data_IF_606966268732
#
_entry.id   IF_606966268732
#
_cell.length_a   1.000
_cell.length_b   1.000
_cell.length_c   1.000
_cell.angle_alpha   90.00
_cell.angle_beta   90.00
_cell.angle_gamma   90.00
#
_symmetry.space_group_name_H-M   'P 1'
#
loop_
_entity.id
_entity.type
_entity.pdbx_description
1 polymer ?
#
# COMPACT_ATOMS: atom_id res chain seq x y z
N UNK A 1 8.35 -15.24 -2.78
CA UNK A 1 8.14 -15.18 -0.54
C UNK A 1 7.66 -14.18 -0.43
N UNK A 2 7.38 -13.08 -0.88
CA UNK A 2 6.69 -11.90 -0.52
C UNK A 2 5.06 -12.33 -0.73
N UNK A 3 4.39 -13.01 -1.54
CA UNK A 3 3.16 -13.16 -1.53
C UNK A 3 2.62 -14.51 -1.22
N UNK A 4 3.94 -15.45 -0.62
CA UNK A 4 2.97 -16.43 0.35
C UNK A 4 3.18 -15.46 1.95
N UNK A 5 4.04 -14.84 2.34
CA UNK A 5 3.92 -13.95 3.48
C UNK A 5 2.93 -12.92 3.75
N UNK A 6 2.55 -12.42 2.45
CA UNK A 6 0.92 -11.51 2.81
C UNK A 6 -0.39 -12.33 2.84
N UNK A 7 -0.12 -13.40 2.18
CA UNK A 7 -1.12 -14.61 2.32
C UNK A 7 -1.74 -15.40 3.59
N UNK A 8 -0.09 -15.17 4.48
CA UNK A 8 -0.17 -16.07 5.53
C UNK A 8 -0.82 -14.77 6.60
N UNK A 9 -0.14 -13.37 6.87
CA UNK A 9 -0.36 -12.76 7.70
C UNK A 9 -2.05 -11.71 7.30
N UNK A 10 -2.29 -11.98 6.21
CA UNK A 10 -3.83 -12.01 5.89
C UNK A 10 -5.07 -13.54 6.43
N UNK A 11 -4.55 -14.01 6.47
CA UNK A 11 -5.65 -15.11 6.35
C UNK A 11 -5.78 -15.05 8.04
N UNK A 12 -4.39 -15.41 9.15
CA UNK A 12 -4.49 -15.28 10.41
C UNK A 12 -5.34 -14.68 10.91
N UNK A 13 -5.78 -13.78 10.91
CA UNK A 13 -6.83 -12.51 11.44
C UNK A 13 -8.16 -12.66 10.68
N UNK A 14 -8.36 -12.69 9.27
CA UNK A 14 -9.38 -12.60 8.35
C UNK A 14 -10.69 -13.36 9.35
N UNK A 15 -10.35 -14.52 9.98
CA UNK A 15 -11.08 -15.60 10.88
C UNK A 15 -11.05 -15.00 12.01
N UNK A 16 -10.67 -14.14 12.98
CA UNK A 16 -10.96 -14.11 14.62
C UNK A 16 -12.03 -13.16 14.70
N UNK A 17 -12.37 -11.40 13.55
CA UNK A 17 -13.00 -10.57 13.86
C UNK A 17 -12.65 -9.83 15.06
N UNK A 18 -10.87 -9.93 15.50
CA UNK A 18 -10.61 -9.32 16.52
C UNK A 18 -9.59 -7.60 16.14
N UNK A 19 -9.71 -6.98 17.14
CA UNK A 19 -8.49 -5.65 16.40
C UNK A 19 -7.01 -6.32 16.46
N UNK A 20 -6.74 -5.83 15.37
CA UNK A 20 -5.51 -5.81 15.20
C UNK A 20 -4.69 -4.90 15.61
N UNK A 21 -3.27 -4.84 15.93
CA UNK A 21 -2.18 -3.75 15.90
C UNK A 21 -2.23 -2.56 14.69
N UNK A 22 -1.83 -1.38 14.97
CA UNK A 22 -1.39 -0.51 13.86
C UNK A 22 -0.53 -1.41 12.99
N UNK A 23 0.64 -1.76 13.34
CA UNK A 23 2.11 -2.81 13.25
C UNK A 23 1.55 -4.11 12.28
N UNK A 24 0.74 -4.93 12.51
CA UNK A 24 0.12 -5.40 11.67
C UNK A 24 -0.44 -5.28 10.33
N UNK A 25 -1.30 -4.01 10.56
CA UNK A 25 -1.87 -3.95 9.05
C UNK A 25 -0.32 -2.97 8.30
N UNK A 26 0.40 -2.06 9.34
CA UNK A 26 1.93 -2.13 8.45
C UNK A 26 2.54 -2.98 7.65
N UNK A 27 2.78 -4.62 8.14
CA UNK A 27 3.29 -5.01 7.69
C UNK A 27 2.62 -5.82 6.58
N UNK A 28 1.04 -6.32 6.08
CA UNK A 28 0.08 -6.41 5.00
C UNK A 28 0.49 -5.12 4.22
N UNK A 29 0.35 -4.08 4.83
CA UNK A 29 0.98 -2.67 3.11
C UNK A 29 1.92 -3.24 3.00
N UNK A 30 2.86 -3.12 3.78
CA UNK A 30 4.54 -3.61 3.09
C UNK A 30 4.47 -4.59 2.03
N UNK A 31 3.91 -5.42 2.50
CA UNK A 31 4.25 -7.13 2.01
C UNK A 31 3.56 -6.46 0.55
N UNK A 32 2.14 -6.10 0.52
CA UNK A 32 1.23 -5.51 -0.86
C UNK A 32 2.11 -4.71 -1.44
N UNK A 33 2.56 -3.57 -1.11
CA UNK A 33 3.51 -2.43 -2.01
C UNK A 33 4.74 -3.82 -2.58
N UNK A 34 5.59 -4.41 -1.93
CA UNK A 34 6.44 -5.05 -2.02
C UNK A 34 6.03 -5.62 -3.58
N UNK A 35 5.07 -6.42 -3.95
CA UNK A 35 4.37 -6.82 -5.11
C UNK A 35 4.10 -5.99 -6.21
N UNK A 36 3.37 -4.84 -5.74
CA UNK A 36 3.16 -3.86 -6.93
C UNK A 36 4.54 -3.06 -7.25
N UNK A 37 5.60 -2.91 -6.19
CA UNK A 37 6.43 -2.23 -6.53
C UNK A 37 7.55 -2.99 -7.87
N UNK A 38 7.32 -4.71 -7.84
CA UNK A 38 7.81 -5.26 -9.04
C UNK A 38 6.69 -5.10 -10.11
N UNK A 39 5.49 -5.15 -10.41
CA UNK A 39 4.28 -4.79 -11.33
C UNK A 39 4.84 -3.12 -11.59
N UNK A 40 5.18 -2.02 -10.99
CA UNK A 40 4.70 -0.83 -11.76
C UNK A 40 6.44 -0.09 -11.60
N UNK A 41 7.75 -1.04 -11.41
CA UNK A 41 9.14 -0.50 -11.38
C UNK A 41 9.37 0.79 -10.67
N UNK A 42 9.97 1.86 -11.34
CA UNK A 42 10.58 2.76 -10.49
C UNK A 42 9.33 3.71 -10.66
N UNK A 43 8.01 3.61 -10.81
CA UNK A 43 7.07 4.15 -10.93
C UNK A 43 6.30 4.07 -9.46
N UNK A 44 6.02 3.25 -8.30
CA UNK A 44 6.02 3.03 -7.38
C UNK A 44 6.73 3.44 -6.00
N UNK A 45 6.81 4.96 -5.77
CA UNK A 45 7.72 5.54 -4.86
C UNK A 45 6.89 5.53 -3.44
N UNK A 46 7.37 5.03 -2.29
CA UNK A 46 6.85 4.70 -0.84
C UNK A 46 7.36 5.12 0.00
N UNK A 47 6.89 6.38 0.68
CA UNK A 47 7.65 7.28 1.76
C UNK A 47 6.71 6.33 2.92
N UNK A 48 7.18 6.32 4.30
CA UNK A 48 6.43 6.16 5.49
C UNK A 48 6.54 6.92 6.24
N UNK A 49 5.74 7.75 6.98
CA UNK A 49 5.97 8.69 8.13
C UNK A 49 4.54 8.27 9.12
N UNK A 50 5.18 7.23 10.04
CA UNK A 50 5.06 6.60 11.10
C UNK A 50 5.51 7.11 12.49
N UNK A 51 4.35 7.71 13.44
CA UNK A 51 5.17 7.93 14.77
C UNK A 51 5.57 6.07 15.23
N UNK A 52 6.88 5.78 15.64
CA UNK A 52 7.12 4.42 16.17
C UNK A 52 6.31 4.51 17.74
N UNK A 53 5.93 5.58 18.10
CA UNK A 53 5.45 5.39 19.98
C UNK A 53 3.74 4.91 19.65
N UNK A 54 2.98 4.68 18.54
CA UNK A 54 1.94 4.66 18.65
C UNK A 54 1.48 3.50 18.41
N UNK A 55 0.38 3.01 19.64
CA UNK A 55 -0.15 1.87 20.13
C UNK A 55 -1.60 2.24 20.00
N UNK A 56 -2.54 1.65 18.28
CA UNK A 56 -3.49 1.52 17.67
C UNK A 56 -4.11 0.29 17.88
N UNK A 57 -5.60 0.50 17.95
CA UNK A 57 -6.35 -1.40 17.16
C UNK A 57 -6.91 -0.95 16.50
N UNK A 58 -7.50 -1.43 15.60
CA UNK A 58 -7.88 -1.34 14.56
C UNK A 58 -8.55 -2.73 14.38
N UNK A 59 -9.62 -2.29 13.34
CA UNK A 59 -10.73 -3.55 12.36
C UNK A 59 -9.52 -4.26 11.47
N UNK A 60 -9.00 -5.26 11.29
CA UNK A 60 -8.19 -6.15 10.27
C UNK A 60 -8.94 -5.13 8.96
N UNK A 61 -7.80 -5.11 8.07
CA UNK A 61 -8.00 -4.77 6.71
C UNK A 61 -8.72 -3.14 6.36
N UNK A 62 -8.51 -2.59 7.91
CA UNK A 62 -8.66 -0.78 8.04
C UNK A 62 -7.60 0.04 6.64
N UNK A 63 -6.46 -0.19 6.55
CA UNK A 63 -5.70 0.71 6.07
C UNK A 63 -5.41 -0.12 4.31
N UNK A 64 -5.65 -1.23 4.26
CA UNK A 64 -5.16 -1.87 3.13
C UNK A 64 -6.27 -1.11 1.97
N UNK A 65 -7.31 -1.05 2.09
CA UNK A 65 -8.10 -0.81 0.62
C UNK A 65 -8.05 0.88 0.49
N UNK A 66 -7.37 1.50 1.44
CA UNK A 66 -6.30 3.37 0.90
C UNK A 66 -5.47 2.86 -0.04
N UNK A 67 -4.80 2.12 0.58
CA UNK A 67 -3.31 1.91 -0.24
C UNK A 67 -3.87 0.95 -1.51
N UNK A 68 -4.44 -0.03 -1.33
CA UNK A 68 -5.06 -0.23 -2.88
C UNK A 68 -5.35 0.50 -4.00
N UNK A 69 -6.46 1.55 -3.43
CA UNK A 69 -6.78 2.47 -4.26
C UNK A 69 -5.70 3.56 -4.85
N UNK A 70 -4.91 3.54 -3.96
CA UNK A 70 -3.60 4.48 -3.63
C UNK A 70 -2.76 4.31 -5.19
N UNK A 71 -2.49 2.80 -5.17
CA UNK A 71 -1.75 2.14 -5.93
C UNK A 71 -2.59 2.28 -7.41
N UNK A 72 -3.63 1.68 -7.18
CA UNK A 72 -4.61 1.44 -8.29
C UNK A 72 -4.91 2.81 -9.11
N UNK A 73 -5.15 3.71 -8.47
CA UNK A 73 -5.67 4.72 -9.01
C UNK A 73 -4.86 5.99 -9.24
N UNK A 74 -3.47 6.23 -8.14
CA UNK A 74 -2.56 7.41 -8.27
C UNK A 74 -1.19 7.00 -8.91
N UNK A 75 -0.96 5.99 -9.81
CA UNK A 75 -0.19 5.46 -10.68
C UNK A 75 -0.74 5.70 -12.11
N UNK A 76 -0.36 6.56 -13.27
CA UNK A 76 -1.08 6.48 -14.46
C UNK A 76 -0.89 5.36 -14.99
N UNK A 77 -1.45 4.76 -15.89
CA UNK A 77 -1.14 3.90 -16.64
C UNK A 77 -0.99 4.18 -17.94
N UNK A 78 0.01 3.47 -18.50
CA UNK A 78 0.53 4.15 -19.78
C UNK A 78 -0.50 3.99 -20.60
N UNK A 79 -0.40 5.75 -21.21
CA UNK A 79 -1.12 5.47 -22.07
C UNK A 79 -0.92 5.26 -23.27
N UNK A 80 -1.03 4.35 -23.94
CA UNK A 80 -0.84 3.65 -25.19
C UNK A 80 -1.52 4.93 -26.28
N UNK A 81 -0.54 5.78 -26.70
CA UNK A 81 -0.84 6.56 -27.76
C UNK A 81 -1.14 8.02 -26.94
N UNK A 82 -0.58 9.07 -26.81
CA UNK A 82 -0.65 10.38 -26.70
C UNK A 82 0.26 11.10 -25.80
N UNK A 83 0.67 12.20 -26.44
CA UNK A 83 2.45 13.19 -25.78
C UNK A 83 1.65 14.03 -24.89
N UNK A 84 2.05 13.30 -23.61
CA UNK A 84 1.88 14.30 -22.23
C UNK A 84 2.70 15.31 -22.50
N UNK A 85 2.42 16.55 -21.94
CA UNK A 85 3.27 17.64 -22.15
C UNK A 85 4.22 17.50 -20.28
N UNK A 86 5.48 17.39 -20.43
CA UNK A 86 6.51 17.52 -19.73
C UNK A 86 6.39 18.31 -18.17
N UNK A 87 5.14 17.95 -17.51
CA UNK A 87 5.53 18.58 -16.24
C UNK A 87 6.54 18.45 -15.49
N UNK A 88 7.04 19.19 -14.86
CA UNK A 88 8.16 19.19 -13.89
C UNK A 88 8.12 18.35 -12.67
N UNK A 89 8.38 17.43 -12.22
CA UNK A 89 8.39 16.19 -11.13
C UNK A 89 7.85 17.04 -10.01
N UNK A 90 7.03 16.21 -9.45
CA UNK A 90 6.57 16.26 -7.76
C UNK A 90 5.11 17.05 -7.64
N UNK A 91 4.56 16.42 -6.52
CA UNK A 91 3.13 17.17 -5.97
C UNK A 91 2.05 16.61 -6.19
N UNK A 92 1.66 15.27 -5.91
CA UNK A 92 0.32 14.85 -5.43
C UNK A 92 0.32 14.66 -3.82
N UNK A 93 0.58 15.56 -2.88
CA UNK A 93 -0.25 15.42 -1.61
C UNK A 93 -1.38 14.67 -1.43
N UNK A 94 -1.86 13.43 -1.78
CA UNK A 94 -3.13 13.14 -1.18
C UNK A 94 -3.01 12.65 0.28
N UNK A 95 -4.02 13.16 1.28
CA UNK A 95 -4.20 12.94 2.84
C UNK A 95 -4.46 11.47 2.88
#
# INVERSE_FOLDING_TARGET
>A
DAFASYLRVSFDFLNSGELVTLSHELELVSAYLYIEKERFEDRLFVTWEVDPNIDLLLPPLTIQPLIENAVKHGIPSQVKGGTVPNYPSGWFHAF
#
